data_IF_754613361814
#
_entry.id   IF_754613361814
#
_cell.length_a   1.000
_cell.length_b   1.000
_cell.length_c   1.000
_cell.angle_alpha   90.00
_cell.angle_beta   90.00
_cell.angle_gamma   90.00
#
_symmetry.space_group_name_H-M   'P 1'
#
loop_
_entity.id
_entity.type
_entity.pdbx_description
1 polymer ?
#
# COMPACT_ATOMS: atom_id res chain seq x y z
N UNK A 1 -13.52 29.40 17.60
CA UNK A 1 -12.49 28.51 17.06
C UNK A 1 -11.64 27.19 17.84
N UNK A 2 -12.34 26.32 17.16
CA UNK A 2 -11.73 25.22 18.13
C UNK A 2 -10.40 24.95 17.51
N UNK A 3 -9.23 24.94 18.57
CA UNK A 3 -8.07 24.60 18.12
C UNK A 3 -8.19 22.55 17.63
N UNK A 4 -7.78 22.41 16.32
CA UNK A 4 -7.55 21.14 15.76
C UNK A 4 -6.29 20.22 16.27
N UNK A 5 -6.42 19.32 17.31
CA UNK A 5 -5.43 18.35 18.12
C UNK A 5 -4.48 18.26 16.84
N UNK A 6 -3.28 18.62 16.67
CA UNK A 6 -2.15 17.89 15.78
C UNK A 6 -2.30 16.64 16.22
N UNK A 7 -2.25 15.70 15.88
CA UNK A 7 -1.84 13.82 16.22
C UNK A 7 -0.43 13.92 16.17
N UNK A 8 -0.26 13.35 17.33
CA UNK A 8 1.68 13.40 17.57
C UNK A 8 2.14 12.13 16.31
N UNK A 9 1.77 12.20 15.59
CA UNK A 9 2.02 10.88 14.34
C UNK A 9 2.58 11.69 13.13
N UNK A 10 2.49 12.55 12.62
CA UNK A 10 2.55 13.39 11.49
C UNK A 10 4.41 13.17 11.34
N UNK A 11 4.91 13.02 12.23
CA UNK A 11 6.90 13.07 12.21
C UNK A 11 7.09 11.79 11.59
N UNK A 12 6.56 10.85 11.97
CA UNK A 12 7.68 9.95 11.27
C UNK A 12 7.49 9.12 10.05
N UNK A 13 6.77 10.04 8.72
CA UNK A 13 6.61 9.71 7.70
C UNK A 13 7.41 10.51 6.58
N UNK A 14 7.61 9.82 5.66
CA UNK A 14 7.84 11.58 4.61
C UNK A 14 7.24 12.19 4.39
N UNK A 15 7.40 13.52 4.34
CA UNK A 15 6.14 14.48 3.79
C UNK A 15 4.85 13.63 1.91
N UNK A 16 5.67 13.43 1.48
CA UNK A 16 4.99 12.61 0.27
C UNK A 16 3.84 11.17 0.70
N UNK A 17 3.90 11.14 2.03
CA UNK A 17 2.88 9.60 2.35
C UNK A 17 1.26 11.13 3.23
N UNK A 18 1.94 12.33 3.28
CA UNK A 18 0.81 13.47 3.51
C UNK A 18 0.55 14.20 2.82
N UNK A 19 0.80 13.88 1.25
CA UNK A 19 0.71 15.15 0.35
C UNK A 19 0.28 14.11 -1.04
N UNK A 20 -0.32 14.46 -2.05
CA UNK A 20 -0.63 13.70 -3.24
C UNK A 20 0.14 14.93 -4.13
N UNK A 21 0.76 14.82 -4.82
CA UNK A 21 1.25 15.42 -5.90
C UNK A 21 0.35 15.60 -7.22
N UNK A 22 0.83 16.91 -7.59
CA UNK A 22 -0.51 17.32 -9.14
C UNK A 22 -0.72 16.03 -9.90
N UNK A 23 0.35 15.35 -10.37
CA UNK A 23 0.45 14.22 -11.17
C UNK A 23 -0.46 12.79 -10.66
N UNK A 24 0.00 12.93 -9.04
CA UNK A 24 -1.01 11.40 -8.57
C UNK A 24 -2.31 11.95 -8.15
N UNK A 25 -2.77 13.17 -8.37
CA UNK A 25 -4.30 13.42 -8.49
C UNK A 25 -4.64 13.32 -9.95
N UNK A 26 -4.37 13.74 -10.44
CA UNK A 26 -4.68 13.52 -12.30
C UNK A 26 -4.62 11.81 -12.26
N UNK A 27 -4.01 11.05 -11.71
CA UNK A 27 -4.09 9.96 -11.53
C UNK A 27 -5.17 9.33 -11.24
N UNK A 28 -5.21 9.47 -10.03
CA UNK A 28 -6.68 8.97 -8.92
C UNK A 28 -7.70 9.43 -10.10
N UNK A 29 -7.61 10.69 -10.68
CA UNK A 29 -9.06 11.09 -11.15
C UNK A 29 -9.45 10.08 -12.44
N UNK A 30 -8.32 9.87 -13.03
CA UNK A 30 -8.44 9.03 -14.02
C UNK A 30 -8.80 7.59 -13.31
N UNK A 31 -8.38 7.12 -12.46
CA UNK A 31 -8.42 5.81 -11.92
C UNK A 31 -10.18 5.74 -11.00
N UNK A 32 -10.55 7.06 -10.69
CA UNK A 32 -11.83 6.83 -10.28
C UNK A 32 -13.02 6.84 -11.17
N UNK A 33 -12.90 7.90 -12.47
CA UNK A 33 -13.28 7.11 -14.05
C UNK A 33 -13.42 6.26 -14.34
N UNK A 34 -12.66 5.33 -14.04
CA UNK A 34 -12.39 3.53 -14.49
C UNK A 34 -13.39 3.12 -13.47
N UNK A 35 -13.12 3.39 -12.39
CA UNK A 35 -13.91 2.57 -11.09
C UNK A 35 -15.28 2.30 -11.41
N UNK A 36 -15.43 3.77 -11.74
CA UNK A 36 -17.25 4.27 -12.01
C UNK A 36 -18.11 3.34 -12.94
N UNK A 37 -16.96 3.59 -14.09
CA UNK A 37 -17.33 2.48 -15.75
C UNK A 37 -17.59 1.82 -15.35
N UNK A 38 -16.87 0.92 -14.66
CA UNK A 38 -16.39 -0.76 -14.31
C UNK A 38 -17.70 -1.14 -13.31
N UNK A 39 -18.07 -0.27 -12.44
CA UNK A 39 -19.58 -0.74 -11.85
C UNK A 39 -20.80 -0.47 -12.42
N UNK A 40 -20.69 0.20 -13.35
CA UNK A 40 -22.07 0.60 -14.42
C UNK A 40 -22.11 -0.65 -15.24
N UNK A 41 -21.14 -1.44 -15.88
CA UNK A 41 -20.81 -2.33 -17.10
C UNK A 41 -21.03 -3.65 -16.07
N UNK A 42 -20.67 -3.48 -15.00
CA UNK A 42 -20.81 -4.91 -13.97
C UNK A 42 -21.30 -4.50 -12.23
N UNK A 43 -22.47 -4.17 -12.26
CA UNK A 43 -22.79 -4.12 -10.92
C UNK A 43 -23.14 -5.20 -9.80
N UNK A 44 -22.94 -6.36 -10.23
CA UNK A 44 -23.02 -7.35 -9.36
C UNK A 44 -21.60 -7.64 -8.53
N UNK A 45 -20.42 -7.45 -9.65
CA UNK A 45 -19.22 -7.78 -9.20
C UNK A 45 -18.56 -6.63 -7.92
N UNK A 46 -17.66 -7.75 -6.96
CA UNK A 46 -17.07 -6.58 -6.41
C UNK A 46 -16.21 -5.37 -6.92
N UNK A 47 -16.45 -4.26 -5.63
CA UNK A 47 -15.65 -3.33 -5.95
C UNK A 47 -13.86 -3.11 -5.71
N UNK A 48 -13.58 -2.42 -7.15
CA UNK A 48 -12.24 -2.86 -8.00
C UNK A 48 -10.59 -1.82 -6.67
N UNK A 49 -9.99 -2.76 -6.06
CA UNK A 49 -8.84 -2.09 -5.24
C UNK A 49 -7.90 -1.47 -5.96
N UNK A 50 -8.19 -0.10 -6.02
CA UNK A 50 -7.54 0.62 -6.83
C UNK A 50 -6.95 2.07 -6.24
N UNK A 51 -7.91 2.74 -5.22
CA UNK A 51 -7.24 3.58 -4.00
C UNK A 51 -7.61 3.18 -3.54
N UNK A 52 -6.57 2.70 -2.05
CA UNK A 52 -6.81 2.05 -0.39
C UNK A 52 -6.14 3.67 -0.11
N UNK A 53 -6.37 3.51 0.96
CA UNK A 53 -5.60 5.07 1.98
C UNK A 53 -4.36 4.42 2.52
N UNK A 54 -3.61 4.86 2.20
CA UNK A 54 -2.16 4.96 2.73
C UNK A 54 -2.20 4.87 4.70
N UNK A 55 -1.31 4.93 5.45
CA UNK A 55 -0.70 4.78 6.56
C UNK A 55 -1.07 5.79 7.56
N UNK A 56 -1.22 7.16 6.59
CA UNK A 56 -1.00 8.51 7.03
C UNK A 56 -2.92 9.08 6.40
N UNK A 57 -3.47 8.03 5.95
CA UNK A 57 -4.97 8.25 5.61
C UNK A 57 -5.21 9.18 4.49
N UNK A 58 -4.20 9.18 3.25
CA UNK A 58 -4.08 9.93 2.01
C UNK A 58 -4.50 8.73 1.29
N UNK A 59 -5.56 9.01 -0.14
CA UNK A 59 -5.88 8.34 -1.13
C UNK A 59 -4.21 7.85 -2.01
N UNK A 60 -3.94 7.04 -2.23
CA UNK A 60 -3.08 6.73 -3.07
C UNK A 60 -3.22 5.72 -4.06
N UNK A 61 -3.21 5.77 -5.34
CA UNK A 61 -3.12 4.13 -6.14
C UNK A 61 -2.46 3.51 -5.42
N UNK A 62 -2.85 1.98 -5.86
CA UNK A 62 -2.60 0.95 -5.78
C UNK A 62 -0.55 0.58 -5.87
N UNK A 63 -0.23 1.09 -7.53
CA UNK A 63 0.64 0.75 -7.78
C UNK A 63 1.83 1.71 -7.65
N UNK A 64 1.30 2.79 -6.89
CA UNK A 64 2.19 3.84 -6.19
C UNK A 64 2.91 3.67 -4.89
N UNK A 65 1.82 2.29 -4.73
CA UNK A 65 2.48 1.92 -3.51
C UNK A 65 3.67 0.94 -3.71
N UNK A 66 3.95 0.09 -4.94
CA UNK A 66 5.52 -0.38 -4.95
C UNK A 66 6.27 0.39 -5.11
N UNK A 67 7.94 0.46 -4.16
CA UNK A 67 8.16 1.26 -4.30
C UNK A 67 10.13 0.12 -4.56
N UNK A 68 10.31 0.58 -5.95
CA UNK A 68 11.50 -0.39 -6.29
C UNK A 68 12.73 0.05 -5.50
N UNK A 69 12.92 -0.84 -4.83
CA UNK A 69 14.49 -0.64 -3.75
C UNK A 69 15.60 -1.46 -4.00
N UNK A 70 16.67 -0.75 -4.49
CA UNK A 70 18.20 -1.47 -4.64
C UNK A 70 18.86 -1.85 -3.10
N UNK A 71 18.70 -2.84 -3.44
CA UNK A 71 19.63 -3.34 -1.80
C UNK A 71 21.11 -3.86 -1.91
N UNK A 72 21.90 -4.01 -1.14
CA UNK A 72 23.62 -4.17 -1.12
C UNK A 72 23.39 -6.12 -0.82
N UNK A 73 22.46 -6.58 -1.15
CA UNK A 73 21.67 -7.58 -0.48
C UNK A 73 21.77 -8.64 -1.80
N UNK A 74 22.86 -9.39 -2.17
CA UNK A 74 22.78 -10.54 -3.51
C UNK A 74 21.91 -10.95 -3.51
N UNK A 75 21.90 -11.73 -2.37
CA UNK A 75 20.53 -13.00 -1.62
C UNK A 75 18.99 -12.33 -2.36
N UNK A 76 18.84 -10.89 -1.77
CA UNK A 76 17.67 -10.48 -2.00
C UNK A 76 17.20 -10.28 -3.97
N UNK A 77 18.10 -10.74 -4.49
CA UNK A 77 18.07 -10.37 -6.05
C UNK A 77 17.11 -11.65 -6.67
N UNK A 78 16.89 -12.52 -5.96
CA UNK A 78 16.33 -14.04 -6.32
C UNK A 78 15.04 -14.02 -5.16
N UNK A 79 14.16 -14.50 -6.19
CA UNK A 79 12.76 -14.89 -5.67
C UNK A 79 13.10 -16.08 -4.68
N UNK A 80 13.83 -16.60 -4.87
CA UNK A 80 14.13 -17.76 -3.33
C UNK A 80 14.40 -17.27 -2.17
N UNK A 81 15.21 -16.43 -2.37
CA UNK A 81 15.89 -15.42 -1.10
C UNK A 81 15.20 -14.43 -0.54
N UNK A 82 14.52 -13.68 -1.45
CA UNK A 82 13.24 -12.63 -1.17
C UNK A 82 12.43 -13.06 -0.47
N UNK A 83 11.54 -14.78 -0.37
CA UNK A 83 10.51 -15.38 -0.22
C UNK A 83 11.75 -15.91 1.11
N UNK A 84 12.33 -16.24 1.28
CA UNK A 84 13.00 -16.73 2.92
C UNK A 84 13.43 -15.67 3.64
N UNK A 85 13.59 -14.61 3.19
CA UNK A 85 13.83 -13.37 3.76
C UNK A 85 12.70 -12.77 4.47
N UNK A 86 11.50 -12.75 3.36
CA UNK A 86 9.93 -12.27 4.02
C UNK A 86 9.41 -13.33 4.95
N UNK A 87 9.34 -14.51 4.79
CA UNK A 87 8.74 -16.01 5.75
C UNK A 87 9.39 -15.36 6.98
N UNK A 88 10.84 -15.46 7.32
CA UNK A 88 11.79 -15.36 8.37
C UNK A 88 11.71 -14.12 9.00
N UNK A 89 10.99 -12.77 8.24
CA UNK A 89 11.67 -11.36 8.81
C UNK A 89 10.31 -10.93 9.52
N UNK A 90 8.96 -11.65 9.07
CA UNK A 90 7.71 -10.75 8.92
C UNK A 90 6.82 -11.63 9.30
N UNK A 91 5.98 -10.97 10.05
CA UNK A 91 4.92 -12.57 10.82
C UNK A 91 3.81 -11.99 9.91
N UNK A 92 2.86 -12.97 9.67
CA UNK A 92 1.80 -12.99 8.99
C UNK A 92 0.70 -12.34 9.97
N UNK A 93 -0.37 -11.84 9.33
CA UNK A 93 -1.42 -10.90 10.55
C UNK A 93 -2.62 -11.40 9.22
N UNK A 94 -3.34 -12.12 9.70
CA UNK A 94 -4.56 -12.39 8.49
C UNK A 94 -5.58 -11.34 8.69
N UNK A 95 -5.99 -10.46 8.09
CA UNK A 95 -7.59 -9.80 7.80
C UNK A 95 -8.47 -10.43 8.92
N UNK A 96 -9.26 -9.82 9.35
CA UNK A 96 -10.40 -9.97 10.60
C UNK A 96 -11.36 -10.89 9.61
N UNK A 97 -11.83 -10.46 8.73
CA UNK A 97 -12.68 -10.59 7.32
C UNK A 97 -11.86 -10.72 6.16
N UNK A 98 -11.76 -11.73 5.43
CA UNK A 98 -11.18 -12.82 4.64
C UNK A 98 -11.91 -12.07 3.00
N UNK A 99 -13.13 -12.10 3.35
CA UNK A 99 -13.95 -11.68 1.82
C UNK A 99 -13.70 -9.97 1.65
N UNK A 100 -13.42 -9.62 2.59
CA UNK A 100 -13.63 -7.75 2.48
C UNK A 100 -11.99 -7.50 2.32
N UNK A 101 -12.47 -6.68 0.78
CA UNK A 101 -10.70 -5.90 0.92
C UNK A 101 -10.58 -4.68 1.89
N UNK A 102 -9.39 -4.80 2.16
CA UNK A 102 -8.23 -3.66 3.00
C UNK A 102 -8.83 -2.16 2.58
N UNK A 103 -8.81 -1.42 3.75
CA UNK A 103 -9.12 -0.23 3.53
C UNK A 103 -8.01 0.28 3.40
N UNK A 104 -6.73 0.30 3.63
CA UNK A 104 -5.47 0.32 4.28
C UNK A 104 -4.78 -0.34 3.66
N UNK A 105 -3.95 0.17 2.85
CA UNK A 105 -2.63 -0.60 2.05
C UNK A 105 -1.29 -0.24 2.63
N UNK A 106 -0.79 -0.73 3.22
CA UNK A 106 0.51 -0.12 3.76
C UNK A 106 2.07 -0.52 2.78
N UNK A 107 2.55 0.95 2.61
CA UNK A 107 3.72 0.82 1.88
C UNK A 107 4.80 -0.03 2.36
N UNK A 108 5.92 -0.58 1.72
CA UNK A 108 7.07 -1.05 1.99
C UNK A 108 7.68 -0.69 3.18
N UNK A 109 8.05 0.25 3.62
CA UNK A 109 8.82 0.64 4.00
C UNK A 109 7.92 0.61 5.40
N UNK A 110 7.06 0.78 5.53
CA UNK A 110 6.05 0.71 7.07
C UNK A 110 5.93 -0.95 6.87
N UNK A 111 5.46 -1.96 6.31
CA UNK A 111 5.51 -3.47 6.40
C UNK A 111 6.82 -3.80 7.14
N UNK A 112 8.10 -3.56 6.77
CA UNK A 112 8.98 -3.78 7.14
C UNK A 112 9.58 -3.51 8.32
N UNK A 113 9.13 -1.97 9.01
CA UNK A 113 9.49 -1.54 10.09
C UNK A 113 8.46 -1.99 11.09
N UNK A 114 7.28 -2.35 11.16
CA UNK A 114 6.61 -3.15 11.84
C UNK A 114 6.97 -5.02 11.85
N UNK A 115 7.39 -5.40 11.02
CA UNK A 115 8.21 -6.50 10.66
C UNK A 115 6.57 -7.36 10.50
N UNK A 116 5.21 -6.92 10.16
CA UNK A 116 4.34 -7.54 10.45
C UNK A 116 3.49 -7.09 9.02
N UNK A 117 2.29 -8.12 8.64
CA UNK A 117 1.41 -7.12 7.43
C UNK A 117 0.14 -8.68 7.23
N UNK A 118 -0.55 -8.10 6.48
CA UNK A 118 -1.66 -8.76 5.38
C UNK A 118 -1.17 -9.20 4.56
N UNK A 119 -2.04 -10.36 3.42
CA UNK A 119 -1.50 -11.04 2.04
C UNK A 119 -0.84 -9.22 1.00
N UNK A 120 -1.70 -8.46 1.57
CA UNK A 120 -1.66 -7.47 0.35
C UNK A 120 -0.46 -6.79 1.04
N UNK A 121 -0.02 -6.34 1.83
CA UNK A 121 0.99 -5.79 2.60
C UNK A 121 2.34 -6.25 1.83
N UNK A 122 2.30 -7.70 2.14
CA UNK A 122 3.59 -8.55 1.87
C UNK A 122 3.67 -8.59 0.48
N UNK A 123 2.46 -9.03 -0.67
CA UNK A 123 2.54 -8.60 -1.64
C UNK A 123 3.16 -7.71 -2.32
N UNK A 124 3.07 -6.86 -2.21
CA UNK A 124 3.38 -4.95 -1.99
C UNK A 124 5.56 -4.75 -1.79
N UNK A 125 5.42 -5.90 -0.72
CA UNK A 125 6.87 -5.62 -0.43
C UNK A 125 7.64 -6.43 -0.93
N UNK A 126 7.33 -7.94 -1.39
CA UNK A 126 7.55 -8.52 -2.28
C UNK A 126 7.77 -8.28 -3.73
N UNK A 127 6.75 -7.71 -4.49
CA UNK A 127 6.60 -6.83 -5.69
C UNK A 127 8.14 -5.74 -5.77
N UNK A 128 7.72 -5.09 -4.60
CA UNK A 128 8.95 -4.09 -4.43
C UNK A 128 10.52 -4.72 -4.47
N UNK A 129 10.65 -5.78 -3.78
CA UNK A 129 12.40 -6.11 -3.95
C UNK A 129 12.77 -7.14 -5.36
N UNK A 130 11.56 -7.01 -5.64
CA UNK A 130 12.03 -7.92 -7.09
C UNK A 130 12.13 -7.01 -8.63
N UNK A 131 11.47 -5.67 -8.21
CA UNK A 131 11.35 -4.78 -9.21
C UNK A 131 12.77 -3.85 -8.59
#
# INVERSE_FOLDING_TARGET
>A
MKASKKNKSDDEYPSSYHHNTEKEEITLAYVENVRQQFELIFPKRAELFLSPLNECGIRKFVSTAICPTVLPFPELYELDGCIKFIADRIIFEPQQDIFKMPSVLTSPYTTLKKKKGNAFDISVLLCSLLI
#
